data_IF_360193833793
#
_entry.id   IF_360193833793
#
_cell.length_a   1.000
_cell.length_b   1.000
_cell.length_c   1.000
_cell.angle_alpha   90.00
_cell.angle_beta   90.00
_cell.angle_gamma   90.00
#
_symmetry.space_group_name_H-M   'P 1'
#
loop_
_entity.id
_entity.type
_entity.pdbx_description
1 polymer ?
#
# COMPACT_ATOMS: atom_id res chain seq x y z
N UNK A 1 -1.50 -5.54 -13.73
CA UNK A 1 -1.72 -4.64 -14.33
C UNK A 1 -2.49 -3.89 -13.43
N UNK A 2 -3.42 -3.92 -13.41
CA UNK A 2 -4.59 -3.68 -12.71
C UNK A 2 -4.48 -3.25 -11.40
N UNK A 3 -3.83 -4.29 -10.69
CA UNK A 3 -4.21 -4.11 -9.11
C UNK A 3 -2.95 -3.07 -8.69
N UNK A 4 -2.03 -3.47 -9.08
CA UNK A 4 -0.66 -2.60 -8.73
C UNK A 4 -1.20 -0.92 -9.52
N UNK A 5 -1.64 -0.46 -10.07
CA UNK A 5 -1.83 0.77 -10.93
C UNK A 5 -3.55 1.44 -10.52
N UNK A 6 -4.40 0.41 -9.62
CA UNK A 6 -5.20 0.48 -8.98
C UNK A 6 -4.56 1.00 -7.19
N UNK A 7 -4.07 0.60 -6.67
CA UNK A 7 -3.52 0.67 -5.66
C UNK A 7 -2.50 2.02 -5.90
N UNK A 8 -1.90 2.21 -6.85
CA UNK A 8 -1.38 3.49 -7.04
C UNK A 8 -2.57 4.98 -7.36
N UNK A 9 -3.79 4.43 -7.86
CA UNK A 9 -4.27 5.50 -8.40
C UNK A 9 -5.76 5.92 -6.67
N UNK A 10 -5.79 4.71 -6.48
CA UNK A 10 -6.75 4.80 -4.77
C UNK A 10 -5.65 5.97 -3.92
N UNK A 11 -4.71 5.10 -3.95
CA UNK A 11 -3.78 6.19 -2.68
C UNK A 11 -3.54 7.67 -3.22
N UNK A 12 -3.07 7.64 -4.61
CA UNK A 12 -2.71 9.00 -5.29
C UNK A 12 -3.87 9.60 -5.02
N UNK A 13 -4.64 9.24 -5.30
CA UNK A 13 -5.91 10.37 -5.05
C UNK A 13 -6.26 10.42 -3.93
N UNK A 14 -6.74 9.53 -3.13
CA UNK A 14 -7.21 9.45 -1.68
C UNK A 14 -6.00 10.65 -0.38
N UNK A 15 -5.28 10.55 -0.58
CA UNK A 15 -3.98 11.04 0.17
C UNK A 15 -3.23 12.24 -0.21
N UNK A 16 -3.01 12.41 -1.80
CA UNK A 16 -2.12 13.27 -2.38
C UNK A 16 -0.77 13.69 -1.89
N UNK A 17 -0.71 11.93 -2.00
CA UNK A 17 0.54 12.07 -1.46
C UNK A 17 1.84 12.38 -2.03
N UNK A 18 3.25 13.02 -0.99
CA UNK A 18 4.49 13.36 -1.54
C UNK A 18 5.21 12.56 -2.16
N UNK A 19 5.22 11.65 -1.77
CA UNK A 19 5.94 9.83 -2.58
C UNK A 19 4.84 9.23 -2.63
N UNK A 20 4.84 8.35 -3.24
CA UNK A 20 4.01 6.87 -3.11
C UNK A 20 5.03 5.78 -3.66
N UNK A 21 5.13 4.73 -3.01
CA UNK A 21 5.95 3.55 -3.61
C UNK A 21 5.19 2.31 -3.43
N UNK A 22 4.67 1.47 -4.79
CA UNK A 22 4.17 0.17 -4.71
C UNK A 22 4.73 -0.29 -5.06
N UNK A 23 5.15 -1.65 -4.40
CA UNK A 23 6.08 -2.88 -5.61
C UNK A 23 5.21 -3.92 -4.94
N UNK A 24 5.30 -5.04 -6.18
CA UNK A 24 4.79 -6.05 -6.34
C UNK A 24 6.12 -6.97 -5.81
N UNK A 25 5.38 -7.25 -4.50
CA UNK A 25 6.55 -8.74 -4.17
C UNK A 25 5.86 -10.06 -4.55
N UNK A 26 5.07 -10.60 -5.26
CA UNK A 26 4.53 -11.59 -5.36
C UNK A 26 5.37 -13.03 -6.13
N UNK A 27 6.42 -12.33 -6.81
CA UNK A 27 7.88 -12.80 -6.71
C UNK A 27 8.13 -13.68 -6.17
N UNK A 28 7.73 -13.05 -4.58
CA UNK A 28 8.89 -13.72 -3.72
C UNK A 28 7.84 -14.75 -2.91
N UNK A 29 7.00 -15.36 -3.58
CA UNK A 29 6.18 -16.17 -3.23
C UNK A 29 5.74 -17.05 -4.00
N UNK A 30 6.61 -17.08 -5.44
CA UNK A 30 6.08 -17.92 -6.31
C UNK A 30 6.63 -19.04 -5.76
N UNK A 31 5.71 -20.35 -6.07
CA UNK A 31 6.14 -21.77 -6.46
C UNK A 31 5.48 -22.06 -4.85
N UNK A 32 5.13 -21.17 -3.80
CA UNK A 32 4.80 -21.81 -2.60
C UNK A 32 3.72 -22.28 -2.70
N UNK A 33 3.14 -22.83 -2.02
CA UNK A 33 1.44 -23.10 -1.69
C UNK A 33 0.04 -21.91 -1.52
N UNK A 34 -0.73 -22.28 -2.01
CA UNK A 34 -1.55 -20.95 -2.21
C UNK A 34 -0.98 -19.52 -2.98
N UNK A 35 0.76 -19.58 -3.02
CA UNK A 35 0.05 -18.37 -4.19
C UNK A 35 -0.15 -18.44 -5.54
N UNK A 36 -0.48 -17.70 -5.59
CA UNK A 36 -1.04 -17.43 -7.03
C UNK A 36 -0.28 -17.10 -8.58
N UNK A 37 -0.34 -17.83 -9.58
CA UNK A 37 0.24 -17.46 -10.86
C UNK A 37 -0.03 -15.95 -10.69
N UNK A 38 0.94 -15.41 -11.42
CA UNK A 38 0.61 -13.93 -12.33
C UNK A 38 0.91 -13.04 -11.53
N UNK A 39 1.36 -12.81 -10.07
CA UNK A 39 1.58 -11.98 -9.43
C UNK A 39 0.33 -10.83 -8.88
N UNK A 40 0.85 -9.58 -8.26
CA UNK A 40 -0.20 -8.59 -7.93
C UNK A 40 -1.02 -9.38 -6.50
N UNK A 41 -0.39 -10.33 -5.54
CA UNK A 41 -1.23 -10.84 -4.34
C UNK A 41 -0.65 -10.33 -3.39
N UNK A 42 0.86 -9.85 -3.49
CA UNK A 42 1.78 -9.36 -2.22
C UNK A 42 2.32 -7.96 -2.57
N UNK A 43 1.97 -7.31 -1.94
CA UNK A 43 2.48 -5.61 -2.00
C UNK A 43 3.08 -5.20 -0.90
N UNK A 44 4.21 -4.62 -1.35
CA UNK A 44 4.44 -3.24 -0.32
C UNK A 44 4.42 -2.10 -0.99
N UNK A 45 3.57 -1.19 0.11
CA UNK A 45 3.31 0.15 0.06
C UNK A 45 4.15 1.16 0.93
N UNK A 46 4.78 2.33 0.58
CA UNK A 46 5.12 3.26 1.20
C UNK A 46 4.76 4.81 0.87
N UNK A 47 3.91 4.99 1.99
CA UNK A 47 3.37 6.54 1.56
C UNK A 47 3.66 7.38 2.57
N UNK A 48 4.10 8.79 2.37
CA UNK A 48 4.52 9.63 2.53
C UNK A 48 3.17 11.23 2.44
N UNK A 49 2.89 11.19 3.49
CA UNK A 49 1.72 12.16 2.89
C UNK A 49 1.23 12.91 4.02
N UNK A 50 0.96 14.24 3.83
CA UNK A 50 0.65 15.24 4.95
C UNK A 50 -0.61 14.50 5.61
N UNK A 51 -1.67 14.22 5.17
CA UNK A 51 -3.22 13.88 5.81
C UNK A 51 -2.87 13.30 7.04
N UNK A 52 -1.88 12.55 7.22
CA UNK A 52 -1.75 11.15 8.15
C UNK A 52 -0.66 12.14 9.23
N UNK A 53 -0.77 13.44 9.08
CA UNK A 53 -0.18 14.58 10.19
C UNK A 53 -1.53 14.47 11.42
N UNK A 54 -1.12 14.07 12.58
CA UNK A 54 -1.44 14.00 13.66
C UNK A 54 -2.21 12.78 14.41
N UNK A 55 -2.37 11.68 13.33
CA UNK A 55 -2.94 10.64 13.07
C UNK A 55 -1.66 9.50 13.76
N UNK A 56 -2.46 8.68 14.99
CA UNK A 56 -1.97 7.14 15.25
C UNK A 56 -1.19 6.32 14.11
N UNK A 57 -0.33 5.57 14.02
CA UNK A 57 -0.18 4.75 13.35
C UNK A 57 -1.10 3.95 12.92
N UNK A 58 -1.91 3.34 13.98
CA UNK A 58 -2.83 1.99 13.78
C UNK A 58 -3.91 3.02 12.91
N UNK A 59 -4.14 4.69 13.10
CA UNK A 59 -5.24 4.86 11.77
C UNK A 59 -4.76 5.48 10.81
N UNK A 60 -3.26 5.46 10.95
CA UNK A 60 -2.84 5.86 9.29
C UNK A 60 -2.98 4.20 8.45
N UNK A 61 -2.97 3.72 9.04
CA UNK A 61 -3.22 2.24 8.33
C UNK A 61 -4.81 1.83 8.45
N UNK A 62 -5.51 2.20 8.56
CA UNK A 62 -6.90 1.81 8.50
C UNK A 62 -7.32 2.91 7.08
N UNK A 63 -6.93 4.61 7.71
CA UNK A 63 -7.09 5.18 6.19
C UNK A 63 -6.54 4.51 5.11
N UNK A 64 -5.17 3.82 4.86
CA UNK A 64 -4.75 3.36 3.50
C UNK A 64 -5.69 1.98 2.95
N UNK A 65 -5.97 1.14 4.16
CA UNK A 65 -6.74 -0.08 4.08
C UNK A 65 -8.11 0.52 3.57
N UNK A 66 -8.28 0.96 4.00
CA UNK A 66 -9.98 1.83 3.94
C UNK A 66 -10.09 1.70 2.38
N UNK A 67 -9.06 2.79 2.25
CA UNK A 67 -8.88 2.99 0.43
C UNK A 67 -8.81 1.93 -0.43
N UNK A 68 -8.68 1.00 -0.18
CA UNK A 68 -8.30 -0.62 -0.20
C UNK A 68 -8.45 -1.72 -0.23
N UNK A 69 -10.35 -1.09 -0.05
CA UNK A 69 -10.94 -2.52 0.71
C UNK A 69 -11.25 -3.38 -0.35
N UNK A 70 -11.48 -2.97 -2.03
CA UNK A 70 -11.65 -3.68 -2.47
C UNK A 70 -10.49 -4.27 -3.05
N UNK A 71 -9.55 -4.39 -3.02
CA UNK A 71 -8.68 -4.97 -3.50
C UNK A 71 -8.19 -5.78 -2.35
N UNK A 72 -8.06 -5.65 -1.06
CA UNK A 72 -7.77 -6.47 -0.30
C UNK A 72 -9.23 -7.42 0.02
N UNK A 73 -10.41 -7.51 -0.49
CA UNK A 73 -11.10 -8.72 -0.92
C UNK A 73 -10.85 -9.33 -1.60
N UNK A 74 -10.22 -8.96 -2.05
CA UNK A 74 -9.96 -9.58 -3.72
C UNK A 74 -9.12 -10.13 -4.11
N UNK A 75 -7.56 -9.95 -4.79
CA UNK A 75 -6.92 -10.53 -5.25
C UNK A 75 -5.45 -10.32 -4.41
N UNK A 76 -5.71 -9.24 -3.84
CA UNK A 76 -4.54 -8.65 -2.65
C UNK A 76 -4.71 -9.57 -1.36
N UNK A 77 -3.77 -10.85 -1.51
CA UNK A 77 -3.36 -11.30 -0.15
C UNK A 77 -2.90 -11.06 1.15
N UNK A 78 -1.93 -10.17 0.61
CA UNK A 78 -0.89 -9.28 2.20
C UNK A 78 -0.53 -8.19 1.16
N UNK A 79 -0.99 -7.02 2.34
CA UNK A 79 0.04 -5.75 2.14
C UNK A 79 0.71 -5.28 3.23
N UNK A 80 1.84 -4.67 3.32
CA UNK A 80 2.88 -4.12 3.79
C UNK A 80 3.03 -2.88 3.75
N UNK A 81 2.59 -2.05 4.80
CA UNK A 81 2.85 -0.76 4.36
C UNK A 81 3.07 0.20 5.54
N UNK A 82 3.92 0.83 5.16
CA UNK A 82 4.38 1.98 5.72
C UNK A 82 4.08 3.30 5.40
N UNK A 83 3.45 4.46 6.26
CA UNK A 83 2.91 5.57 6.54
C UNK A 83 3.87 6.39 6.74
N UNK A 84 4.07 7.47 6.56
CA UNK A 84 5.08 8.72 7.07
C UNK A 84 4.30 9.98 6.75
N UNK A 85 4.60 10.89 7.57
CA UNK A 85 4.23 12.48 7.45
C UNK A 85 5.54 13.15 6.31
N UNK A 86 5.30 14.10 5.88
CA UNK A 86 6.47 14.64 5.22
C UNK A 86 7.58 15.02 6.66
N UNK A 87 7.45 15.44 7.49
CA UNK A 87 8.52 15.32 8.11
C UNK A 87 9.30 14.14 8.81
N UNK A 88 8.31 13.08 8.94
CA UNK A 88 8.94 11.70 9.51
C UNK A 88 10.23 11.34 8.37
N UNK A 89 9.71 11.74 7.17
CA UNK A 89 10.57 10.98 6.01
C UNK A 89 11.39 12.26 6.07
N UNK A 90 11.61 13.13 6.09
CA UNK A 90 12.91 14.27 5.95
C UNK A 90 13.84 14.32 7.46
N UNK A 91 13.31 13.46 8.55
CA UNK A 91 14.06 13.05 9.77
C UNK A 91 14.65 11.96 9.66
N UNK A 92 13.77 11.00 8.48
CA UNK A 92 15.00 9.95 8.23
C UNK A 92 16.05 9.98 7.34
#
# INVERSE_FOLDING_TARGET
>A
MRVKAAIEKKLGEGLTPRRLSVVDESHLHAGHAGAPDGGESHFRVEVVAAAFAGLSRIARQRLVYGLLAEELKGPVHALAVRTLTPEEDSAG
#
